data_IF_028945479289
#
_entry.id   IF_028945479289
#
_cell.length_a   1.000
_cell.length_b   1.000
_cell.length_c   1.000
_cell.angle_alpha   90.00
_cell.angle_beta   90.00
_cell.angle_gamma   90.00
#
_symmetry.space_group_name_H-M   'P 1'
#
loop_
_entity.id
_entity.type
_entity.pdbx_description
1 polymer ?
#
# COMPACT_ATOMS: atom_id res chain seq x y z
N UNK A 1 -17.30 20.30 2.62
CA UNK A 1 -17.88 19.67 3.64
C UNK A 1 -19.12 19.96 3.17
N UNK A 2 -20.41 18.70 3.38
CA UNK A 2 -21.49 18.76 2.77
C UNK A 2 -22.48 19.92 3.28
N UNK A 3 -22.99 20.08 2.34
CA UNK A 3 -24.23 21.35 2.05
C UNK A 3 -25.53 21.45 1.67
N UNK A 4 -25.76 20.11 0.80
CA UNK A 4 -27.13 20.17 0.77
C UNK A 4 -27.52 18.70 0.55
N UNK A 5 -28.33 18.44 0.79
CA UNK A 5 -29.44 16.84 0.15
C UNK A 5 -30.13 17.11 -0.90
N UNK A 6 -30.10 15.92 -1.91
CA UNK A 6 -31.49 15.84 -2.52
C UNK A 6 -32.41 14.76 -2.67
N UNK A 7 -33.48 14.89 -2.67
CA UNK A 7 -34.16 13.44 -2.88
C UNK A 7 -35.22 12.91 -4.09
N UNK A 8 -35.21 11.79 -4.34
CA UNK A 8 -36.08 11.92 -5.26
C UNK A 8 -36.69 10.54 -4.66
N UNK A 9 -38.26 10.80 -5.29
CA UNK A 9 -38.94 9.53 -5.58
C UNK A 9 -39.17 8.90 -6.57
N UNK A 10 -39.34 7.42 -7.03
CA UNK A 10 -39.55 6.97 -7.82
C UNK A 10 -38.72 7.62 -8.94
N UNK A 11 -37.82 8.04 -8.97
CA UNK A 11 -36.83 8.85 -9.95
C UNK A 11 -37.02 9.95 -10.18
N UNK A 12 -37.98 10.54 -9.67
CA UNK A 12 -38.85 11.70 -9.55
C UNK A 12 -38.02 12.83 -8.40
N UNK A 13 -37.44 13.87 -8.53
CA UNK A 13 -36.83 15.06 -7.84
C UNK A 13 -38.20 15.56 -6.92
N UNK A 14 -38.08 15.25 -5.97
CA UNK A 14 -38.95 15.81 -4.78
C UNK A 14 -38.67 16.94 -4.06
N UNK A 15 -37.13 17.27 -3.66
CA UNK A 15 -36.59 18.21 -2.99
C UNK A 15 -35.63 18.21 -2.59
N UNK A 16 -34.76 19.68 -2.43
CA UNK A 16 -33.14 19.61 -1.75
C UNK A 16 -33.43 20.44 -0.84
N UNK A 17 -32.40 19.65 0.13
CA UNK A 17 -32.57 20.26 1.73
C UNK A 17 -31.07 20.89 1.74
N UNK A 18 -31.35 21.82 3.36
CA UNK A 18 -30.34 22.46 3.98
C UNK A 18 -29.26 21.35 4.77
N UNK A 19 -28.07 20.61 4.73
CA UNK A 19 -27.55 20.09 5.59
C UNK A 19 -26.35 20.22 6.49
N UNK A 20 -25.78 21.62 6.08
CA UNK A 20 -25.11 22.29 6.53
C UNK A 20 -24.75 22.51 7.94
N UNK A 21 -23.59 22.98 8.28
CA UNK A 21 -23.39 22.65 9.77
C UNK A 21 -24.44 23.52 10.84
N UNK A 22 -24.80 24.40 10.17
CA UNK A 22 -25.74 25.54 10.45
C UNK A 22 -27.08 25.91 10.22
N UNK A 23 -27.39 24.56 9.23
CA UNK A 23 -28.85 24.20 9.14
C UNK A 23 -29.48 23.65 10.25
N UNK A 24 -31.17 24.37 10.62
CA UNK A 24 -31.29 24.07 11.84
C UNK A 24 -32.39 22.74 11.64
N UNK A 25 -32.24 22.61 10.22
CA UNK A 25 -33.44 21.04 10.69
C UNK A 25 -32.18 19.91 10.61
N UNK A 26 -30.81 20.13 11.42
CA UNK A 26 -29.86 19.18 11.36
C UNK A 26 -29.28 19.57 12.79
N UNK A 27 -29.07 17.91 13.71
CA UNK A 27 -28.77 18.02 14.68
C UNK A 27 -27.08 17.29 14.96
N UNK A 28 -25.82 17.96 15.29
CA UNK A 28 -24.82 16.91 15.46
C UNK A 28 -25.04 16.28 16.25
N UNK A 29 -24.87 14.98 15.83
CA UNK A 29 -24.55 13.74 16.69
C UNK A 29 -23.19 12.97 16.90
N UNK A 30 -22.37 12.00 17.37
CA UNK A 30 -21.74 11.44 17.67
C UNK A 30 -21.18 11.19 15.99
N UNK A 31 -20.11 11.03 15.26
CA UNK A 31 -20.23 10.98 14.25
C UNK A 31 -20.59 10.81 12.88
N UNK A 32 -21.79 11.91 12.80
CA UNK A 32 -22.68 12.30 11.89
C UNK A 32 -23.27 13.53 12.22
N UNK A 33 -24.41 13.49 11.24
CA UNK A 33 -25.59 14.50 11.49
C UNK A 33 -27.11 13.58 11.87
N UNK A 34 -27.65 13.84 12.05
CA UNK A 34 -29.36 13.80 12.58
C UNK A 34 -30.29 15.02 11.65
N UNK A 35 -30.77 14.78 10.62
CA UNK A 35 -31.24 15.40 10.16
C UNK A 35 -32.93 15.30 9.20
N UNK A 36 -34.07 15.86 9.94
CA UNK A 36 -35.48 15.91 9.40
C UNK A 36 -36.24 16.27 8.89
N UNK A 37 -36.57 16.00 7.91
CA UNK A 37 -37.62 16.32 6.55
C UNK A 37 -38.68 15.79 6.46
N UNK A 38 -39.54 16.54 6.09
CA UNK A 38 -41.06 16.15 5.41
C UNK A 38 -41.11 16.25 3.71
N UNK A 39 -41.05 14.63 3.09
CA UNK A 39 -40.89 14.41 1.78
C UNK A 39 -42.59 13.89 1.01
N UNK A 40 -43.15 14.44 0.33
CA UNK A 40 -43.88 13.97 -0.15
C UNK A 40 -44.06 12.57 -1.11
N UNK A 41 -44.58 11.51 -0.84
CA UNK A 41 -44.78 9.88 -1.37
C UNK A 41 -46.07 9.44 -1.77
N UNK A 42 -46.12 9.01 -2.84
CA UNK A 42 -47.55 8.38 -3.15
C UNK A 42 -47.61 7.23 -2.01
N UNK A 43 -48.82 6.75 -1.94
CA UNK A 43 -49.44 5.34 -1.44
C UNK A 43 -48.49 4.55 -1.99
N UNK A 44 -48.24 3.21 -0.99
CA UNK A 44 -47.90 1.71 -2.45
C UNK A 44 -46.01 2.26 -1.63
N UNK A 45 -45.69 1.23 -2.65
CA UNK A 45 -44.00 0.74 -2.74
C UNK A 45 -43.34 1.86 -3.90
N UNK A 46 -42.70 2.55 -2.47
CA UNK A 46 -41.73 3.62 -3.64
C UNK A 46 -40.48 3.61 -3.69
N UNK A 47 -39.33 4.11 -4.25
CA UNK A 47 -38.22 3.94 -3.77
C UNK A 47 -37.40 5.72 -3.33
N UNK A 48 -36.87 5.54 -2.47
CA UNK A 48 -36.34 6.74 -2.50
C UNK A 48 -34.63 7.24 -2.39
N UNK A 49 -34.36 7.70 -3.54
CA UNK A 49 -32.80 7.74 -3.91
C UNK A 49 -32.13 9.40 -3.09
N UNK A 50 -31.51 9.14 -2.39
CA UNK A 50 -30.53 10.70 -1.44
C UNK A 50 -29.20 10.51 -2.21
N UNK A 51 -28.79 12.04 -2.55
CA UNK A 51 -27.45 12.46 -2.98
C UNK A 51 -27.50 13.62 -2.03
N UNK A 52 -26.21 13.22 -1.37
CA UNK A 52 -25.20 14.59 -0.60
C UNK A 52 -24.58 15.05 -1.46
N UNK A 53 -24.33 16.74 -1.48
CA UNK A 53 -23.87 17.55 -2.41
C UNK A 53 -22.73 18.18 -1.56
N UNK A 54 -21.36 18.70 -2.22
CA UNK A 54 -20.36 20.00 -1.47
C UNK A 54 -20.98 21.40 -1.36
N UNK A 55 -21.78 21.34 -2.64
CA UNK A 55 -22.29 22.58 -2.51
C UNK A 55 -23.48 22.87 -2.54
N UNK A 56 -24.57 24.26 -2.27
CA UNK A 56 -25.72 24.23 -1.84
C UNK A 56 -26.57 24.09 -3.32
N UNK A 57 -28.05 24.08 -3.08
CA UNK A 57 -29.13 23.72 -3.87
C UNK A 57 -28.45 22.33 -4.80
N UNK A 58 -28.23 21.73 -4.55
CA UNK A 58 -27.81 19.94 -5.55
C UNK A 58 -26.71 20.14 -6.56
N UNK A 59 -26.04 20.76 -5.65
CA UNK A 59 -24.91 21.19 -7.07
C UNK A 59 -23.42 20.82 -6.31
N UNK A 60 -22.68 20.97 -7.41
CA UNK A 60 -21.18 20.43 -6.96
C UNK A 60 -21.13 18.92 -7.22
N UNK A 61 -19.46 18.63 -6.17
CA UNK A 61 -19.26 17.44 -6.37
C UNK A 61 -20.26 16.53 -5.37
N UNK A 62 -21.19 15.44 -5.67
CA UNK A 62 -21.72 14.02 -5.28
C UNK A 62 -20.62 13.77 -4.18
N UNK A 63 -21.12 13.45 -2.98
CA UNK A 63 -20.34 13.35 -1.52
C UNK A 63 -20.86 11.86 -1.34
N UNK A 64 -21.94 11.66 -1.20
CA UNK A 64 -22.34 10.24 -0.75
C UNK A 64 -23.86 10.19 -1.45
N UNK A 65 -24.13 9.00 -1.40
CA UNK A 65 -26.12 8.65 -1.94
C UNK A 65 -26.18 7.19 -1.57
N UNK A 66 -27.62 7.16 -1.84
CA UNK A 66 -28.27 5.96 -1.41
C UNK A 66 -29.50 6.28 -1.45
N UNK A 67 -29.93 4.99 -1.52
CA UNK A 67 -31.61 4.30 -1.97
C UNK A 67 -32.31 3.01 -0.93
N UNK A 68 -33.88 3.54 -0.98
CA UNK A 68 -34.49 2.22 0.01
C UNK A 68 -35.79 2.49 -0.79
N UNK A 69 -36.13 0.96 -0.70
CA UNK A 69 -37.56 1.15 -0.93
C UNK A 69 -38.23 0.98 0.06
N UNK A 70 -39.82 1.39 0.41
CA UNK A 70 -40.52 1.67 1.59
C UNK A 70 -41.97 1.64 1.04
N UNK A 71 -42.98 0.51 1.68
CA UNK A 71 -44.09 0.41 1.74
C UNK A 71 -44.70 1.82 2.58
N UNK A 72 -45.48 3.17 1.87
CA UNK A 72 -45.82 3.68 2.47
C UNK A 72 -47.15 3.73 2.39
N UNK A 73 -47.59 3.84 3.87
CA UNK A 73 -48.98 3.75 3.98
C UNK A 73 -50.15 4.72 4.40
N UNK A 74 -50.68 5.15 4.27
CA UNK A 74 -51.82 6.45 4.69
C UNK A 74 -52.15 6.82 5.75
N UNK A 75 -51.88 8.23 6.12
CA UNK A 75 -52.33 8.78 7.22
C UNK A 75 -51.32 8.01 8.60
N UNK A 76 -50.56 7.06 8.72
CA UNK A 76 -49.61 6.45 9.40
C UNK A 76 -47.55 7.27 9.17
N UNK A 77 -47.36 7.45 10.39
CA UNK A 77 -45.73 7.82 10.25
C UNK A 77 -45.15 6.84 9.48
N UNK A 78 -44.51 7.16 8.38
CA UNK A 78 -43.30 5.98 8.03
C UNK A 78 -42.53 6.49 8.30
N UNK A 79 -41.71 5.42 8.58
CA UNK A 79 -40.16 5.82 9.32
C UNK A 79 -39.45 4.47 8.25
N UNK A 80 -38.04 5.29 7.73
CA UNK A 80 -37.12 5.05 6.62
C UNK A 80 -35.65 5.23 6.70
N UNK A 81 -34.64 4.07 6.85
CA UNK A 81 -33.42 3.99 7.11
C UNK A 81 -32.52 4.17 5.41
N UNK A 82 -32.03 5.03 5.39
CA UNK A 82 -31.89 4.87 3.81
C UNK A 82 -29.64 4.86 4.58
N UNK A 83 -29.26 4.04 4.15
CA UNK A 83 -27.82 4.32 4.36
C UNK A 83 -27.26 5.03 3.19
N UNK A 84 -25.86 6.02 3.91
CA UNK A 84 -25.25 6.51 2.87
C UNK A 84 -24.00 6.43 2.42
N UNK A 85 -24.18 5.76 1.49
CA UNK A 85 -22.47 4.93 1.15
C UNK A 85 -21.33 6.49 0.42
N UNK A 86 -20.17 6.16 1.21
CA UNK A 86 -19.36 7.45 0.55
C UNK A 86 -18.54 7.22 -0.94
N UNK A 87 -18.91 8.37 -1.57
CA UNK A 87 -18.60 8.59 -3.05
C UNK A 87 -16.84 8.90 -2.82
N UNK A 88 -15.75 8.29 -3.29
CA UNK A 88 -14.84 7.82 -3.42
C UNK A 88 -13.97 8.96 -4.46
N UNK A 89 -13.48 9.71 -4.65
CA UNK A 89 -12.49 10.47 -5.23
C UNK A 89 -11.37 10.46 -5.79
N UNK A 90 -10.20 10.10 -4.34
CA UNK A 90 -9.27 10.24 -4.45
C UNK A 90 -9.20 8.75 -3.43
N UNK A 91 -8.13 7.52 -3.79
CA UNK A 91 -7.81 6.85 -3.45
C UNK A 91 -5.99 6.49 -2.81
N UNK A 92 -5.42 6.39 -1.36
CA UNK A 92 -3.89 5.80 -1.11
C UNK A 92 -3.84 4.60 -0.21
N UNK A 93 -3.04 4.38 -0.94
CA UNK A 93 -2.23 3.07 -0.26
C UNK A 93 -1.40 3.38 0.31
N UNK A 94 -0.89 2.29 1.63
CA UNK A 94 0.06 2.30 2.13
C UNK A 94 0.79 1.23 2.85
N UNK A 95 1.32 0.49 2.63
CA UNK A 95 1.91 -0.99 3.34
C UNK A 95 2.53 -0.91 4.54
N UNK A 96 2.38 -1.36 6.03
CA UNK A 96 2.89 -1.21 7.02
C UNK A 96 4.50 -1.56 7.49
N UNK A 97 4.58 -2.68 6.29
CA UNK A 97 6.00 -2.59 6.47
C UNK A 97 6.42 -3.12 4.75
N UNK A 98 6.76 -1.81 3.95
CA UNK A 98 7.32 -2.05 2.40
C UNK A 98 8.50 -2.88 2.13
N UNK A 99 9.34 -3.06 3.03
CA UNK A 99 10.09 -3.90 2.90
C UNK A 99 10.66 -4.99 3.45
N UNK A 100 9.98 -6.06 3.74
CA UNK A 100 9.92 -6.81 4.40
C UNK A 100 11.43 -7.65 3.78
N UNK A 101 12.09 -8.75 4.88
CA UNK A 101 12.93 -9.49 4.56
C UNK A 101 13.09 -10.65 3.47
N UNK A 102 13.49 -10.57 2.71
CA UNK A 102 13.36 -12.31 1.78
C UNK A 102 13.82 -13.62 2.46
N UNK A 103 12.92 -14.75 2.35
CA UNK A 103 13.25 -15.89 2.66
C UNK A 103 12.43 -16.06 3.86
N UNK A 104 11.57 -14.89 4.43
CA UNK A 104 10.22 -15.09 5.59
C UNK A 104 8.96 -14.85 4.80
N UNK A 105 8.04 -15.77 5.15
CA UNK A 105 6.76 -15.60 4.81
C UNK A 105 5.98 -14.59 5.63
N UNK A 106 5.85 -13.53 5.34
CA UNK A 106 4.72 -12.68 5.79
C UNK A 106 3.63 -11.95 5.31
N UNK A 107 2.21 -11.35 6.58
CA UNK A 107 1.54 -11.03 6.48
C UNK A 107 1.53 -9.36 6.60
N UNK A 108 1.62 -8.65 5.26
CA UNK A 108 1.50 -7.09 5.35
C UNK A 108 0.36 -6.21 5.72
N UNK A 109 -0.48 -5.61 6.63
CA UNK A 109 -1.54 -5.00 6.20
C UNK A 109 -1.11 -3.72 5.70
N UNK A 110 -2.52 -3.37 5.15
CA UNK A 110 -2.59 -2.68 3.74
C UNK A 110 -3.15 -1.62 4.34
N UNK A 111 -3.20 -0.35 4.44
CA UNK A 111 -4.12 0.78 4.70
C UNK A 111 -4.42 1.69 3.53
N UNK A 112 -5.93 1.72 3.30
CA UNK A 112 -6.32 1.96 2.35
C UNK A 112 -7.39 3.16 2.75
N UNK A 113 -6.94 4.38 2.13
CA UNK A 113 -7.51 6.33 2.55
C UNK A 113 -7.98 5.96 1.30
N UNK A 114 -9.24 5.87 1.81
CA UNK A 114 -10.79 6.77 0.44
C UNK A 114 -10.57 8.14 1.08
N UNK A 115 -10.79 8.87 0.03
CA UNK A 115 -11.05 10.36 0.14
C UNK A 115 -12.34 10.72 -0.78
N UNK A 116 -13.34 11.32 -0.58
CA UNK A 116 -14.37 12.60 -1.04
C UNK A 116 -14.04 13.64 -1.93
N UNK A 117 -14.48 13.81 -2.88
CA UNK A 117 -13.98 15.20 -3.77
C UNK A 117 -13.14 16.48 -3.11
N UNK A 118 -13.44 16.09 -1.97
CA UNK A 118 -12.88 17.89 -0.93
C UNK A 118 -11.97 17.45 -0.25
N UNK A 119 -11.07 15.80 -0.08
CA UNK A 119 -10.67 15.65 0.75
C UNK A 119 -10.66 14.92 1.73
N UNK A 120 -11.81 15.18 2.47
CA UNK A 120 -12.31 14.27 3.20
C UNK A 120 -12.13 12.82 3.45
N UNK A 121 -11.18 12.28 4.55
CA UNK A 121 -11.75 10.88 4.68
C UNK A 121 -12.55 10.43 4.89
N UNK A 122 -13.09 9.24 3.86
CA UNK A 122 -14.56 8.48 3.99
C UNK A 122 -13.85 7.26 5.15
N UNK A 123 -14.50 7.69 6.69
CA UNK A 123 -14.26 7.35 7.65
C UNK A 123 -15.97 6.29 8.25
N UNK A 124 -15.22 4.86 8.86
CA UNK A 124 -16.01 4.20 9.65
C UNK A 124 -16.74 4.59 10.71
N UNK A 125 -18.27 5.14 10.25
CA UNK A 125 -19.28 5.03 11.52
C UNK A 125 -19.19 4.07 12.44
N UNK A 126 -18.78 3.90 13.62
CA UNK A 126 -18.61 2.72 14.85
C UNK A 126 -20.12 2.04 15.00
N UNK A 127 -20.91 3.29 15.47
CA UNK A 127 -22.29 3.36 15.63
C UNK A 127 -23.34 3.31 15.07
N UNK A 128 -23.06 3.22 13.01
CA UNK A 128 -23.85 2.77 12.34
C UNK A 128 -23.91 1.50 12.04
N UNK A 129 -25.38 0.89 11.10
CA UNK A 129 -25.28 0.02 10.62
C UNK A 129 -24.32 -0.22 9.88
N UNK A 130 -23.89 -1.67 9.57
CA UNK A 130 -23.13 -2.06 8.77
C UNK A 130 -22.96 -1.73 7.17
N UNK A 131 -24.21 -1.55 6.71
CA UNK A 131 -24.46 -1.15 5.54
C UNK A 131 -24.49 0.31 5.18
N UNK A 132 -24.39 1.45 6.29
CA UNK A 132 -23.67 3.10 6.47
C UNK A 132 -22.46 2.95 5.86
N UNK A 133 -21.31 1.70 6.13
CA UNK A 133 -20.03 1.85 6.32
C UNK A 133 -19.62 1.41 4.42
N UNK A 134 -20.18 0.98 3.87
CA UNK A 134 -20.06 1.15 2.35
C UNK A 134 -19.26 2.17 0.99
N UNK A 135 -19.01 1.78 -0.05
CA UNK A 135 -18.62 2.71 -0.57
C UNK A 135 -19.61 2.65 -1.91
N UNK A 136 -20.02 3.56 -2.52
CA UNK A 136 -21.22 3.83 -3.18
C UNK A 136 -20.36 3.31 -4.60
N UNK A 137 -19.43 2.90 -4.33
CA UNK A 137 -19.07 2.40 -5.58
C UNK A 137 -17.38 1.94 -5.12
N UNK A 138 -17.67 -0.13 -4.76
CA UNK A 138 -16.34 -0.67 -4.58
C UNK A 138 -15.13 0.04 -5.00
N UNK A 139 -14.50 -0.34 -4.03
CA UNK A 139 -12.22 -0.49 -4.45
C UNK A 139 -12.26 -1.53 -5.06
N UNK A 140 -12.13 -1.89 -6.58
CA UNK A 140 -10.77 -2.81 -6.64
C UNK A 140 -9.43 -2.22 -6.84
N UNK A 141 -8.54 -3.40 -6.03
CA UNK A 141 -7.26 -3.18 -5.99
C UNK A 141 -6.66 -4.22 -6.52
N UNK A 142 -5.22 -4.00 -7.62
CA UNK A 142 -4.32 -4.61 -8.38
C UNK A 142 -3.06 -4.88 -7.75
N UNK A 143 -2.48 -5.91 -7.89
CA UNK A 143 -1.43 -6.25 -7.54
C UNK A 143 -0.61 -6.61 -9.48
N UNK A 144 0.82 -5.90 -9.41
CA UNK A 144 1.60 -5.94 -10.64
C UNK A 144 2.27 -7.44 -10.22
N UNK A 145 2.74 -8.39 -8.94
CA UNK A 145 2.94 -9.10 -8.50
C UNK A 145 2.16 -10.40 -8.30
N UNK A 146 1.68 -11.64 -9.04
CA UNK A 146 1.02 -12.82 -8.65
C UNK A 146 2.14 -13.54 -8.59
N UNK A 147 3.15 -13.59 -8.76
CA UNK A 147 4.44 -14.98 -8.00
C UNK A 147 4.69 -14.84 -6.91
N UNK A 148 4.58 -14.01 -6.02
CA UNK A 148 4.90 -13.97 -4.62
C UNK A 148 4.52 -13.33 -3.83
N UNK A 149 3.24 -12.38 -4.26
CA UNK A 149 2.29 -11.42 -3.33
C UNK A 149 0.68 -12.03 -3.90
N UNK A 150 0.05 -11.98 -2.81
CA UNK A 150 -1.18 -11.54 -3.17
C UNK A 150 -1.92 -10.77 -2.12
N UNK A 151 -3.05 -10.52 -2.37
CA UNK A 151 -4.02 -9.24 -1.70
C UNK A 151 -5.28 -10.14 -1.04
N UNK A 152 -5.54 -9.94 0.08
CA UNK A 152 -6.09 -10.60 0.73
C UNK A 152 -6.98 -9.60 1.13
N UNK A 153 -8.62 -9.83 1.41
CA UNK A 153 -9.47 -8.62 2.09
C UNK A 153 -10.36 -9.70 2.94
N UNK A 154 -10.92 -9.13 4.03
CA UNK A 154 -11.53 -9.85 5.22
C UNK A 154 -11.14 -11.19 5.35
N UNK A 155 -9.62 -11.87 4.97
CA UNK A 155 -8.67 -12.98 5.19
C UNK A 155 -9.15 -14.15 4.17
N UNK A 156 -10.25 -13.46 3.19
CA UNK A 156 -10.34 -14.11 1.89
C UNK A 156 -9.36 -13.99 0.48
N UNK A 157 -9.33 -14.79 -0.48
CA UNK A 157 -8.56 -14.16 -1.68
C UNK A 157 -9.71 -13.56 -2.27
N UNK A 158 -9.60 -12.24 -1.79
CA UNK A 158 -10.05 -11.24 -2.61
C UNK A 158 -9.65 -9.50 -3.25
N UNK A 159 -9.90 -9.10 -3.88
CA UNK A 159 -9.41 -7.88 -4.06
C UNK A 159 -10.22 -6.79 -4.12
N UNK A 160 -12.01 -6.62 -3.94
CA UNK A 160 -12.82 -5.77 -4.06
C UNK A 160 -12.83 -4.94 -2.26
N UNK A 161 -12.73 -4.31 -1.97
CA UNK A 161 -13.28 -3.48 -1.09
C UNK A 161 -14.70 -2.97 -0.63
N UNK A 162 -15.24 -3.35 -0.59
CA UNK A 162 -16.80 -3.16 -0.46
C UNK A 162 -17.05 -1.72 0.69
N UNK A 163 -16.56 -1.74 1.93
CA UNK A 163 -17.01 -0.75 3.11
C UNK A 163 -15.56 -0.52 3.33
N UNK A 164 -15.13 1.07 4.11
CA UNK A 164 -14.26 1.18 5.24
C UNK A 164 -13.84 0.20 6.54
N UNK A 165 -15.07 -0.78 6.83
CA UNK A 165 -14.76 -1.88 7.64
C UNK A 165 -13.68 -2.64 7.19
N UNK A 166 -13.57 -2.84 6.24
CA UNK A 166 -13.03 -4.08 5.37
C UNK A 166 -11.29 -3.79 5.67
N UNK A 167 -10.83 -5.33 5.92
CA UNK A 167 -9.20 -5.35 6.27
C UNK A 167 -8.34 -5.75 4.99
N UNK A 168 -7.64 -4.86 4.92
CA UNK A 168 -6.58 -5.69 3.79
C UNK A 168 -5.58 -6.31 4.13
N UNK A 169 -4.73 -7.25 3.64
CA UNK A 169 -3.45 -7.57 3.84
C UNK A 169 -2.89 -7.76 2.58
N UNK A 170 -1.55 -8.08 2.69
CA UNK A 170 -1.35 -8.59 1.42
C UNK A 170 -0.28 -9.66 1.85
N UNK A 171 0.09 -10.86 1.62
CA UNK A 171 0.67 -11.92 2.01
C UNK A 171 1.71 -11.76 0.92
N UNK A 172 2.74 -11.75 1.45
CA UNK A 172 4.59 -12.10 0.91
C UNK A 172 4.66 -13.50 1.12
N UNK A 173 5.13 -14.50 0.13
CA UNK A 173 5.56 -15.49 0.36
C UNK A 173 6.99 -15.58 0.91
N UNK A 174 7.87 -14.73 0.81
CA UNK A 174 9.38 -14.91 1.31
C UNK A 174 10.21 -15.22 -0.14
N UNK A 175 9.26 -15.21 -1.33
CA UNK A 175 10.32 -15.73 -2.54
C UNK A 175 11.21 -14.73 -2.92
N UNK A 176 12.18 -14.48 -3.82
CA UNK A 176 13.06 -13.32 -4.17
C UNK A 176 12.27 -12.53 -5.34
N UNK A 177 11.60 -11.43 -4.78
CA UNK A 177 11.82 -10.31 -6.01
C UNK A 177 12.60 -9.43 -6.52
N UNK A 178 12.42 -10.03 -8.30
CA UNK A 178 13.10 -9.12 -8.99
C UNK A 178 12.74 -8.03 -9.66
N UNK A 179 11.72 -7.77 -9.58
CA UNK A 179 11.05 -6.10 -9.52
C UNK A 179 10.21 -5.92 -8.72
N UNK A 180 9.95 -4.52 -7.91
CA UNK A 180 8.98 -4.46 -6.86
C UNK A 180 7.71 -4.71 -7.71
N UNK A 181 7.05 -5.08 -6.24
CA UNK A 181 5.68 -5.44 -6.82
C UNK A 181 4.71 -3.85 -6.33
N UNK A 182 3.94 -3.47 -7.15
CA UNK A 182 3.57 -2.26 -7.27
C UNK A 182 1.95 -2.79 -7.11
N UNK A 183 1.43 -1.95 -5.90
CA UNK A 183 -0.38 -1.85 -5.85
C UNK A 183 -1.10 -0.78 -6.09
N UNK A 184 -1.99 -0.69 -6.96
CA UNK A 184 -3.01 0.05 -7.25
C UNK A 184 -4.36 -0.14 -6.95
N UNK A 185 -5.21 0.80 -6.93
CA UNK A 185 -6.55 0.80 -7.23
C UNK A 185 -7.20 1.57 -7.75
N UNK A 186 -8.63 1.12 -8.52
CA UNK A 186 -9.58 1.63 -9.11
C UNK A 186 -10.61 1.82 -8.64
N UNK A 187 -11.94 2.71 -8.33
CA UNK A 187 -13.05 2.70 -8.28
C UNK A 187 -13.90 3.45 -9.70
N UNK A 188 -15.11 3.84 -10.22
CA UNK A 188 -16.18 4.30 -10.74
C UNK A 188 -16.08 5.53 -10.52
N UNK A 189 -15.11 6.46 -11.12
CA UNK A 189 -15.66 7.97 -11.42
C UNK A 189 -14.00 8.43 -10.67
N UNK A 190 -13.65 7.23 -9.93
CA UNK A 190 -11.99 7.98 -9.71
C UNK A 190 -10.53 7.83 -11.23
N UNK A 191 -10.31 8.70 -11.20
CA UNK A 191 -8.96 9.27 -11.93
C UNK A 191 -7.94 8.31 -12.11
N UNK A 192 -7.38 7.22 -12.48
CA UNK A 192 -6.10 6.86 -11.90
C UNK A 192 -4.85 8.17 -11.51
N UNK A 193 -5.11 9.75 -12.20
CA UNK A 193 -4.29 10.80 -11.36
C UNK A 193 -4.46 10.83 -9.93
N UNK A 194 -5.58 10.35 -9.31
CA UNK A 194 -6.09 10.30 -8.30
C UNK A 194 -5.59 9.48 -6.85
N UNK A 195 -5.20 8.62 -7.48
CA UNK A 195 -5.07 7.31 -6.89
C UNK A 195 -3.14 7.20 -6.79
N UNK A 196 -2.88 6.92 -5.20
CA UNK A 196 -1.55 7.21 -4.94
C UNK A 196 -1.43 5.46 -4.74
N UNK A 197 -0.64 5.19 -4.81
CA UNK A 197 -0.12 3.44 -5.16
C UNK A 197 0.76 3.06 -3.91
N UNK A 198 0.83 1.69 -3.61
CA UNK A 198 2.01 1.58 -2.82
C UNK A 198 2.87 0.39 -3.06
N UNK A 199 4.13 0.25 -3.11
CA UNK A 199 5.48 -0.12 -3.48
C UNK A 199 6.08 -1.23 -2.70
N UNK A 200 6.03 -2.62 -2.66
CA UNK A 200 6.61 -3.49 -1.92
C UNK A 200 7.93 -4.18 -2.44
N UNK A 201 8.92 -3.95 -1.63
CA UNK A 201 10.22 -4.12 -2.20
C UNK A 201 11.35 -4.83 -1.07
N UNK A 202 10.87 -6.38 -1.20
CA UNK A 202 11.74 -7.30 -0.21
C UNK A 202 13.22 -7.15 -0.39
N UNK A 203 13.98 -7.09 0.95
CA UNK A 203 15.21 -6.74 0.87
C UNK A 203 15.77 -8.41 1.01
N UNK A 204 17.15 -8.33 0.39
CA UNK A 204 17.80 -9.71 0.22
C UNK A 204 18.76 -9.81 0.99
N UNK A 205 19.54 -10.73 1.58
CA UNK A 205 20.89 -11.04 1.83
C UNK A 205 21.75 -10.10 0.94
N UNK A 206 22.92 -10.20 1.23
CA UNK A 206 24.84 -9.16 0.70
C UNK A 206 24.86 -11.35 0.01
N UNK A 207 25.00 -10.94 -1.51
CA UNK A 207 25.24 -11.92 -2.23
C UNK A 207 26.67 -11.36 -2.69
N UNK A 208 27.67 -12.45 -3.06
CA UNK A 208 28.99 -12.56 -3.56
C UNK A 208 28.79 -13.31 -4.72
N UNK A 209 29.85 -13.44 -5.80
CA UNK A 209 30.12 -14.07 -6.99
C UNK A 209 31.30 -13.48 -7.59
N UNK A 210 32.30 -14.07 -7.53
CA UNK A 210 32.46 -15.67 -6.37
C UNK A 210 32.75 -15.35 -4.89
N UNK A 211 32.10 -15.80 -3.69
CA UNK A 211 31.90 -15.77 -2.17
C UNK A 211 34.03 -15.83 -2.18
N UNK A 212 34.64 -16.52 -2.50
CA UNK A 212 35.96 -16.81 -2.29
C UNK A 212 36.78 -16.32 -3.36
N UNK A 213 38.05 -15.77 -3.12
CA UNK A 213 39.21 -15.88 -3.72
C UNK A 213 40.62 -16.54 -3.65
N UNK A 214 41.26 -17.15 -4.99
CA UNK A 214 42.20 -18.11 -4.68
C UNK A 214 43.52 -17.44 -5.33
N UNK A 215 44.44 -17.29 -4.98
CA UNK A 215 46.17 -17.01 -5.78
C UNK A 215 46.99 -17.72 -5.60
N UNK A 216 47.69 -18.13 -6.53
CA UNK A 216 49.04 -18.99 -6.42
C UNK A 216 50.30 -17.94 -6.35
N UNK A 217 50.56 -16.53 -6.79
CA UNK A 217 50.93 -15.72 -6.81
C UNK A 217 50.83 -14.38 -5.93
N UNK A 218 51.59 -13.29 -5.15
CA UNK A 218 51.60 -12.33 -4.76
C UNK A 218 51.43 -11.13 -5.63
N UNK A 219 50.67 -11.29 -7.03
CA UNK A 219 50.96 -10.39 -8.19
C UNK A 219 49.52 -10.40 -8.99
N UNK A 220 48.66 -11.43 -8.59
CA UNK A 220 47.47 -11.67 -9.21
C UNK A 220 46.31 -10.85 -8.70
N UNK A 221 45.55 -10.52 -9.84
CA UNK A 221 44.31 -10.05 -9.53
C UNK A 221 42.84 -10.60 -9.44
N UNK A 222 42.02 -10.43 -8.89
CA UNK A 222 40.23 -11.02 -9.45
C UNK A 222 39.53 -9.83 -9.04
N UNK A 223 38.34 -10.22 -9.66
CA UNK A 223 37.17 -9.32 -9.29
C UNK A 223 35.90 -10.57 -8.79
N UNK A 224 35.29 -9.41 -7.68
CA UNK A 224 33.92 -10.47 -7.03
C UNK A 224 33.27 -9.64 -6.99
N UNK A 225 31.41 -9.89 -7.60
CA UNK A 225 30.75 -9.03 -7.60
C UNK A 225 29.59 -9.12 -6.48
N UNK A 226 29.36 -8.02 -5.54
CA UNK A 226 28.44 -8.25 -4.01
C UNK A 226 27.33 -7.44 -4.68
N UNK A 227 26.32 -7.80 -4.53
CA UNK A 227 24.62 -7.22 -4.88
C UNK A 227 23.74 -7.41 -3.03
N UNK A 228 22.61 -6.55 -3.16
CA UNK A 228 22.04 -7.32 -2.19
C UNK A 228 21.17 -6.30 -2.54
N UNK A 229 19.34 -8.09 -2.60
CA UNK A 229 18.36 -7.12 -3.19
C UNK A 229 17.17 -6.13 -2.54
N UNK A 230 16.69 -5.32 -3.35
CA UNK A 230 16.15 -4.97 -2.62
C UNK A 230 16.62 -3.38 -1.79
N UNK A 231 17.58 -3.28 -1.96
CA UNK A 231 18.66 -2.05 -1.49
C UNK A 231 19.42 -1.21 -2.51
N UNK A 232 18.87 -0.31 -2.35
CA UNK A 232 19.42 1.18 -3.17
C UNK A 232 20.36 1.76 -3.07
N UNK A 233 21.19 1.39 -1.44
CA UNK A 233 22.34 2.14 -0.81
C UNK A 233 24.11 1.33 -1.24
N UNK A 234 25.06 2.11 -0.79
CA UNK A 234 26.12 1.72 -1.09
C UNK A 234 26.30 0.53 -0.29
N UNK A 235 27.26 -0.84 -0.81
CA UNK A 235 27.86 -1.67 -0.38
C UNK A 235 29.02 -1.30 0.20
N UNK A 236 29.14 -1.51 1.83
CA UNK A 236 30.38 -1.19 2.31
C UNK A 236 31.56 -2.33 2.39
N UNK A 237 32.55 -1.92 2.22
CA UNK A 237 34.05 -3.15 2.44
C UNK A 237 34.68 -3.27 3.50
N UNK A 238 34.94 -3.55 4.56
CA UNK A 238 36.02 -4.22 5.36
C UNK A 238 36.56 -4.95 4.95
N UNK A 239 38.06 -4.61 4.89
CA UNK A 239 39.11 -5.30 4.86
C UNK A 239 41.04 -4.91 5.50
N UNK A 240 40.52 -4.55 6.87
CA UNK A 240 41.93 -4.46 7.74
C UNK A 240 42.15 -5.90 8.22
N UNK A 241 41.75 -6.74 8.06
CA UNK A 241 42.04 -8.07 8.46
C UNK A 241 43.10 -8.86 7.14
N UNK A 242 43.22 -7.79 5.89
CA UNK A 242 43.69 -8.66 4.68
C UNK A 242 44.86 -7.58 4.40
N UNK A 243 45.59 -6.57 5.30
CA UNK A 243 46.31 -5.52 5.23
C UNK A 243 47.69 -5.92 4.95
N UNK A 244 48.04 -7.13 5.09
CA UNK A 244 49.65 -7.65 4.26
C UNK A 244 49.29 -8.80 3.72
N UNK A 245 48.06 -9.32 3.13
CA UNK A 245 47.74 -10.22 2.24
C UNK A 245 47.18 -9.89 1.01
N UNK A 246 46.03 -9.17 1.43
CA UNK A 246 45.39 -8.66 -0.48
C UNK A 246 44.78 -6.99 0.15
N UNK A 247 45.21 -6.43 -1.35
CA UNK A 247 44.89 -5.00 -1.10
C UNK A 247 43.15 -4.78 -1.99
N UNK A 248 42.00 -4.70 -0.88
CA UNK A 248 40.66 -5.02 -1.40
C UNK A 248 39.93 -3.32 -2.12
N UNK A 249 39.42 -2.94 -3.41
CA UNK A 249 39.07 -1.98 -3.98
C UNK A 249 37.54 -2.17 -3.95
N UNK A 250 36.92 -1.90 -3.51
CA UNK A 250 34.97 -1.86 -4.07
C UNK A 250 35.03 -0.46 -5.09
N UNK A 251 33.71 -0.61 -6.27
CA UNK A 251 33.90 0.37 -7.04
C UNK A 251 32.06 -0.05 -7.68
N UNK A 252 31.58 0.92 -7.57
CA UNK A 252 30.12 0.94 -7.80
C UNK A 252 28.77 1.38 -6.54
N UNK A 253 27.69 1.41 -6.71
CA UNK A 253 26.44 1.09 -5.34
C UNK A 253 25.88 0.29 -4.89
N UNK A 254 25.20 -0.72 -5.99
CA UNK A 254 24.65 -2.05 -5.68
C UNK A 254 24.02 -2.09 -7.17
N UNK A 255 25.00 -3.29 -7.54
CA UNK A 255 26.08 -4.43 -7.22
C UNK A 255 27.29 -3.20 -7.19
N UNK A 256 28.17 -3.88 -6.54
CA UNK A 256 29.64 -3.14 -6.76
C UNK A 256 30.47 -4.80 -7.02
N UNK A 257 31.59 -3.81 -7.60
CA UNK A 257 32.62 -4.95 -8.15
C UNK A 257 33.94 -4.52 -7.08
N UNK A 258 34.07 -5.79 -6.41
CA UNK A 258 35.17 -5.98 -5.33
C UNK A 258 36.87 -6.29 -6.47
N UNK A 259 37.50 -5.21 -6.64
CA UNK A 259 38.61 -5.81 -6.70
C UNK A 259 39.83 -6.32 -6.13
N UNK A 260 40.30 -7.67 -6.07
CA UNK A 260 41.26 -7.87 -4.87
C UNK A 260 42.53 -8.80 -5.55
N UNK A 261 43.42 -7.74 -4.99
CA UNK A 261 44.86 -7.80 -5.56
C UNK A 261 45.68 -8.59 -4.58
N UNK A 262 46.60 -10.21 -4.60
CA UNK A 262 47.24 -10.72 -3.99
C UNK A 262 48.67 -9.76 -3.41
N UNK A 263 48.55 -9.67 -2.23
CA UNK A 263 50.07 -8.80 -1.67
C UNK A 263 50.97 -9.90 -0.94
N UNK A 264 50.55 -10.71 -0.18
CA UNK A 264 51.83 -11.18 0.77
C UNK A 264 50.84 -12.93 1.15
N UNK A 265 51.26 -14.30 1.41
CA UNK A 265 51.14 -15.23 1.63
C UNK A 265 50.27 -14.88 2.93
N UNK A 266 49.21 -16.27 2.85
CA UNK A 266 47.99 -16.12 4.03
C UNK A 266 46.86 -16.04 3.47
N UNK A 267 45.63 -16.05 4.68
CA UNK A 267 44.16 -16.62 4.35
C UNK A 267 43.94 -15.18 5.41
N UNK A 268 42.86 -14.24 5.09
CA UNK A 268 42.12 -12.91 5.44
C UNK A 268 40.53 -13.37 5.06
N UNK A 269 39.73 -12.68 5.64
CA UNK A 269 38.38 -12.60 5.00
C UNK A 269 37.95 -10.68 5.48
N UNK A 270 37.50 -10.48 3.98
CA UNK A 270 36.73 -9.29 3.85
C UNK A 270 35.32 -9.10 4.62
N UNK A 271 34.70 -8.36 4.88
CA UNK A 271 33.00 -8.16 5.38
C UNK A 271 32.87 -7.38 4.38
N UNK A 272 31.62 -7.31 3.56
CA UNK A 272 30.59 -6.42 3.10
C UNK A 272 29.38 -6.11 4.09
N UNK A 273 29.07 -4.86 3.61
CA UNK A 273 27.40 -5.00 4.92
C UNK A 273 27.18 -3.89 4.17
N UNK A 274 25.53 -4.44 3.80
CA UNK A 274 24.34 -3.54 3.01
C UNK A 274 23.49 -2.65 3.93
N UNK A 275 22.36 -2.85 3.71
CA UNK A 275 21.53 -2.31 4.28
C UNK A 275 20.92 -3.23 5.03
N UNK A 276 19.58 -2.73 6.01
CA UNK A 276 19.17 -4.15 7.26
C UNK A 276 19.47 -5.05 7.81
N UNK A 277 20.93 -4.72 8.21
CA UNK A 277 22.00 -5.29 8.93
C UNK A 277 22.34 -7.03 8.45
N UNK A 278 22.60 -6.44 6.55
CA UNK A 278 22.74 -7.62 6.13
C UNK A 278 24.44 -7.49 6.08
N UNK A 279 24.97 -8.68 6.03
CA UNK A 279 26.51 -8.76 5.90
C UNK A 279 26.94 -10.16 4.85
N UNK A 280 28.02 -9.99 4.51
CA UNK A 280 28.61 -11.41 3.66
C UNK A 280 29.98 -11.08 4.29
N UNK A 281 30.94 -12.51 4.03
CA UNK A 281 32.36 -12.25 4.09
C UNK A 281 33.12 -13.14 2.51
N UNK A 282 33.90 -12.42 2.31
CA UNK A 282 35.13 -12.46 1.46
C UNK A 282 36.04 -13.25 2.19
N UNK A 283 35.88 -14.53 1.49
CA UNK A 283 37.16 -15.45 1.68
C UNK A 283 38.84 -15.20 0.59
N UNK A 284 40.37 -14.69 0.79
CA UNK A 284 40.64 -14.48 0.58
C UNK A 284 42.02 -15.87 0.90
N UNK A 285 42.54 -16.12 -0.40
CA UNK A 285 43.79 -17.12 0.02
C UNK A 285 44.66 -16.67 -1.35
N UNK A 286 46.06 -16.78 -0.38
CA UNK A 286 47.18 -16.59 -1.01
C UNK A 286 48.48 -17.08 -0.74
N UNK A 287 48.96 -18.32 -1.62
CA UNK A 287 49.68 -19.13 -1.38
C UNK A 287 50.71 -18.69 -1.89
N UNK A 288 51.92 -18.87 -1.71
CA UNK A 288 53.11 -18.61 -2.25
C UNK A 288 54.35 -19.99 -1.96
N UNK A 289 54.52 -20.03 -3.48
CA UNK A 289 56.09 -21.27 -3.49
C UNK A 289 57.04 -20.43 -3.42
N UNK A 290 58.10 -21.16 -2.93
CA UNK A 290 59.25 -20.45 -2.71
C UNK A 290 59.94 -22.31 -2.95
N UNK A 291 60.82 -21.97 -3.78
CA UNK A 291 62.40 -22.49 -4.18
C UNK A 291 63.58 -22.04 -3.85
N UNK A 292 64.01 -22.59 -2.98
CA UNK A 292 65.48 -22.28 -2.64
C UNK A 292 66.28 -23.84 -3.46
N UNK A 293 67.28 -23.03 -4.28
CA UNK A 293 67.96 -23.37 -4.19
C UNK A 293 69.41 -23.47 -3.74
N UNK A 294 70.00 -24.48 -3.26
CA UNK A 294 71.11 -24.33 -2.34
C UNK A 294 72.40 -25.00 -3.56
#
# INVERSE_FOLDING_TARGET
MSSSLTISVNGTPNGTYDVSSTSTSCTSVSGGRTCTFTVNAPAGSDTFALIIWDKPSGTGNQLAAGSATQTITVGTSNTLTIPLNGVVSKIALSLANPTPPQGTPTSIPMTITALDADNNTISTCSSCPPADNQFANPITLSDSDTSHTKINVNGGAANVLSATTDVVTVAYDGGPMSTAAQFSASAAGVLATNVTGATLSPYGSVLLSPSSVAFTSPSGSQSVQASQAGYAGTLSVSAAACANIASVSPSGTNPITITVTAVGAGICSAGISGGFSQSAALSITVTSTSITIQ
#
